data_IF_002402474505
#
_entry.id   IF_002402474505
#
_cell.length_a   1.000
_cell.length_b   1.000
_cell.length_c   1.000
_cell.angle_alpha   90.00
_cell.angle_beta   90.00
_cell.angle_gamma   90.00
#
_symmetry.space_group_name_H-M   'P 1'
#
loop_
_entity.id
_entity.type
_entity.pdbx_description
1 polymer ?
#
# COMPACT_ATOMS: atom_id res chain seq x y z
N UNK A 1 -1.92 -10.87 -6.46
CA UNK A 1 -1.58 -10.37 -5.42
C UNK A 1 -2.37 -11.57 -4.00
N UNK A 2 -2.11 -11.11 -2.48
CA UNK A 2 -2.56 -12.20 -1.52
C UNK A 2 -4.09 -11.52 -1.04
N UNK A 3 -5.42 -11.80 -1.08
CA UNK A 3 -6.54 -11.10 -0.55
C UNK A 3 -6.32 -10.92 0.81
N UNK A 4 -6.78 -9.33 0.94
CA UNK A 4 -6.64 -8.53 1.99
C UNK A 4 -8.17 -8.71 2.32
N UNK A 5 -8.47 -9.40 3.88
CA UNK A 5 -9.61 -9.63 4.36
C UNK A 5 -9.69 -8.42 5.19
N UNK A 6 -9.22 -8.64 6.13
CA UNK A 6 -8.84 -7.97 7.75
C UNK A 6 -7.38 -7.96 7.91
N UNK A 7 -6.96 -7.52 8.73
CA UNK A 7 -5.52 -7.20 9.52
C UNK A 7 -5.43 -6.84 11.17
N UNK A 8 -5.21 -7.75 11.85
CA UNK A 8 -4.96 -7.37 13.13
C UNK A 8 -3.66 -7.20 13.70
N UNK A 9 -2.83 -6.46 14.44
CA UNK A 9 -2.08 -6.06 14.92
C UNK A 9 -1.59 -4.56 15.67
N UNK A 10 -0.22 -4.30 15.99
CA UNK A 10 0.39 -3.18 16.47
C UNK A 10 -0.19 -2.21 15.39
N UNK A 11 -0.76 -1.12 15.83
CA UNK A 11 -0.85 0.03 15.31
C UNK A 11 0.75 1.28 15.58
N UNK A 12 1.56 1.29 14.79
CA UNK A 12 2.81 2.31 14.87
C UNK A 12 2.64 3.46 14.91
N UNK A 13 2.79 4.43 15.58
CA UNK A 13 2.31 5.71 15.12
C UNK A 13 3.66 6.79 14.68
N UNK A 14 3.40 7.44 13.23
CA UNK A 14 4.60 8.19 13.12
C UNK A 14 3.58 9.22 12.51
N UNK A 15 3.17 10.26 12.89
CA UNK A 15 2.32 11.32 13.12
C UNK A 15 2.88 12.53 12.40
N UNK A 16 3.96 12.34 11.51
CA UNK A 16 4.18 13.33 10.40
C UNK A 16 3.64 13.04 9.51
N UNK A 17 4.08 14.94 8.81
CA UNK A 17 2.96 15.01 7.35
C UNK A 17 4.48 14.82 6.35
N UNK A 18 3.89 15.00 4.79
CA UNK A 18 4.99 15.11 3.78
C UNK A 18 6.04 13.67 3.95
N UNK A 19 5.96 12.53 4.53
CA UNK A 19 6.76 11.87 4.45
C UNK A 19 6.75 11.30 3.22
N UNK A 20 7.92 11.11 2.45
CA UNK A 20 8.00 11.09 1.03
C UNK A 20 8.86 9.74 0.67
N UNK A 21 8.50 9.03 -0.23
CA UNK A 21 9.61 8.06 -0.75
C UNK A 21 10.86 7.45 -0.32
N UNK A 22 11.56 8.52 -0.21
CA UNK A 22 13.05 8.50 -0.34
C UNK A 22 13.56 8.39 1.53
N UNK A 23 12.06 8.78 2.58
CA UNK A 23 12.54 8.90 3.51
C UNK A 23 11.54 7.23 3.99
N UNK A 24 11.15 6.73 3.21
CA UNK A 24 10.52 5.53 3.98
C UNK A 24 11.57 4.43 3.36
N UNK A 25 11.95 4.60 1.73
CA UNK A 25 13.23 3.85 1.53
C UNK A 25 14.41 4.51 0.45
N UNK A 26 15.18 5.07 1.41
CA UNK A 26 16.33 5.73 0.36
C UNK A 26 17.10 4.85 -0.40
N UNK A 27 17.48 5.27 -1.47
CA UNK A 27 18.29 4.49 -2.40
C UNK A 27 19.60 4.38 -1.68
N UNK A 28 19.57 3.40 -1.80
CA UNK A 28 21.49 2.85 -0.98
C UNK A 28 22.46 3.47 -1.82
N UNK A 29 23.27 3.80 -0.94
CA UNK A 29 24.29 4.51 -1.50
C UNK A 29 25.68 2.84 -2.22
N UNK A 30 24.98 1.52 -1.86
CA UNK A 30 25.75 0.45 -2.22
C UNK A 30 24.85 0.29 -3.40
N UNK A 31 25.54 -0.02 -4.79
CA UNK A 31 24.78 -0.73 -5.96
C UNK A 31 24.54 -2.31 -5.65
N UNK A 32 23.69 -2.35 -4.50
CA UNK A 32 23.24 -3.76 -4.80
C UNK A 32 21.91 -4.37 -5.55
N UNK A 33 22.75 -5.37 -6.31
CA UNK A 33 21.60 -5.80 -7.45
C UNK A 33 20.55 -6.34 -6.25
N UNK A 34 20.51 -6.71 -5.24
CA UNK A 34 19.49 -7.41 -4.42
C UNK A 34 19.57 -6.82 -3.18
N UNK A 35 18.81 -5.27 -2.79
CA UNK A 35 18.99 -4.73 -1.22
C UNK A 35 18.39 -4.92 -0.30
N UNK A 36 18.71 -5.31 0.70
CA UNK A 36 17.87 -5.58 1.75
C UNK A 36 16.71 -4.86 2.14
N UNK A 37 15.74 -5.16 1.75
CA UNK A 37 14.45 -4.03 1.73
C UNK A 37 14.18 -3.89 3.70
N UNK A 38 14.56 -4.94 4.40
CA UNK A 38 14.14 -4.30 5.67
C UNK A 38 14.87 -3.55 5.73
N UNK A 39 15.99 -3.06 5.57
CA UNK A 39 17.02 -2.38 6.10
C UNK A 39 16.76 -1.13 5.84
N UNK A 40 16.03 -0.95 4.43
CA UNK A 40 16.01 0.31 4.12
C UNK A 40 14.93 0.93 4.31
N UNK A 41 13.98 0.52 5.39
CA UNK A 41 13.06 1.27 6.17
C UNK A 41 12.91 1.77 7.07
N UNK A 42 12.69 3.21 6.52
CA UNK A 42 13.58 4.52 7.13
C UNK A 42 14.58 4.04 7.73
N UNK A 43 15.80 3.89 6.71
CA UNK A 43 16.99 3.68 7.20
C UNK A 43 17.94 4.59 8.16
N UNK A 44 17.25 6.12 7.25
CA UNK A 44 18.13 7.51 7.51
C UNK A 44 17.65 8.28 8.66
N UNK A 45 15.74 7.73 8.83
CA UNK A 45 15.29 8.24 9.87
C UNK A 45 15.92 7.62 11.59
N UNK A 46 15.86 6.07 11.39
CA UNK A 46 15.81 5.39 12.19
C UNK A 46 16.92 5.51 13.14
N UNK A 47 18.34 5.95 12.34
CA UNK A 47 19.65 6.08 12.77
C UNK A 47 20.00 6.96 13.01
N UNK A 48 21.22 7.31 14.11
CA UNK A 48 22.05 8.81 14.65
C UNK A 48 22.99 8.78 13.29
N UNK A 49 23.74 10.18 13.77
CA UNK A 49 24.67 10.03 12.72
C UNK A 49 25.94 9.28 13.07
N UNK A 50 26.31 8.05 13.70
CA UNK A 50 26.79 7.34 14.36
C UNK A 50 26.73 5.93 12.96
N UNK A 51 25.22 6.26 12.27
CA UNK A 51 24.61 4.91 11.67
C UNK A 51 24.38 3.99 12.64
N UNK A 52 23.88 3.92 13.90
CA UNK A 52 23.65 3.26 15.48
C UNK A 52 21.70 3.29 15.06
N UNK A 53 21.31 2.60 15.49
CA UNK A 53 20.29 2.28 15.69
C UNK A 53 20.00 3.76 16.89
N UNK A 54 18.65 4.82 16.34
CA UNK A 54 18.33 5.21 17.20
C UNK A 54 17.39 4.82 18.67
N UNK A 55 17.26 4.41 19.80
CA UNK A 55 16.44 3.78 20.67
C UNK A 55 15.38 4.91 20.92
N UNK A 56 15.58 6.29 20.84
CA UNK A 56 14.17 7.14 21.22
C UNK A 56 13.31 7.12 19.73
N UNK A 57 14.14 6.50 18.54
CA UNK A 57 13.05 6.82 17.31
C UNK A 57 12.00 5.74 17.51
N UNK A 58 10.59 6.14 16.91
CA UNK A 58 9.66 5.16 17.72
C UNK A 58 9.55 3.76 16.90
N UNK A 59 9.83 4.17 15.47
CA UNK A 59 10.26 2.48 14.70
C UNK A 59 11.42 1.54 15.54
N UNK A 60 12.31 1.88 16.18
CA UNK A 60 13.10 1.12 17.10
C UNK A 60 12.88 0.51 18.54
N UNK A 61 11.28 0.66 18.93
CA UNK A 61 10.95 0.59 19.78
C UNK A 61 10.08 -0.83 20.07
N UNK A 62 10.63 -1.93 20.81
CA UNK A 62 10.39 -3.10 21.26
C UNK A 62 9.09 -3.44 20.61
N UNK A 63 7.85 -2.96 21.32
CA UNK A 63 6.81 -2.91 21.17
C UNK A 63 6.23 -2.33 19.51
N UNK A 64 6.71 -1.90 18.93
CA UNK A 64 6.44 -1.78 17.14
C UNK A 64 7.62 -2.82 16.00
N UNK A 65 8.53 -3.44 17.01
CA UNK A 65 9.54 -4.40 16.34
C UNK A 65 8.63 -5.28 15.28
N UNK A 66 7.10 -5.30 14.75
CA UNK A 66 6.30 -5.88 13.78
C UNK A 66 5.56 -4.80 13.55
N UNK A 67 5.62 -3.72 12.75
CA UNK A 67 4.76 -2.93 12.41
C UNK A 67 3.73 -3.63 11.29
N UNK A 68 2.24 -3.78 11.66
CA UNK A 68 1.31 -3.99 10.78
C UNK A 68 0.01 -3.00 10.31
N UNK A 69 -0.41 -2.27 10.92
CA UNK A 69 -0.93 -0.98 11.00
C UNK A 69 0.21 -0.09 11.45
N UNK A 70 0.21 0.83 9.94
CA UNK A 70 1.30 2.18 9.98
C UNK A 70 0.20 3.35 10.44
N UNK A 71 0.26 4.46 11.13
CA UNK A 71 -0.37 5.77 11.36
C UNK A 71 0.34 6.31 11.21
N UNK A 72 0.01 7.68 10.14
CA UNK A 72 0.69 8.64 9.60
C UNK A 72 -0.31 9.95 9.76
N UNK A 73 0.76 11.21 9.03
CA UNK A 73 0.00 12.22 8.92
C UNK A 73 -0.59 12.54 7.58
N UNK A 74 -0.27 13.64 7.57
CA UNK A 74 -0.78 13.85 5.71
C UNK A 74 -0.07 13.83 4.19
N UNK A 75 -0.17 13.65 3.15
CA UNK A 75 0.19 13.62 2.39
C UNK A 75 1.81 12.39 2.36
N UNK A 76 0.77 11.19 2.88
CA UNK A 76 1.98 10.15 2.87
C UNK A 76 2.11 9.39 2.00
N UNK A 77 4.13 9.50 1.86
CA UNK A 77 4.22 8.47 0.26
C UNK A 77 4.48 9.73 -0.81
N UNK A 78 4.36 10.86 -0.62
CA UNK A 78 4.84 12.16 -1.45
C UNK A 78 6.27 12.39 -2.63
N UNK A 79 6.68 12.65 -3.43
CA UNK A 79 7.38 12.29 -3.90
C UNK A 79 7.54 11.70 -5.26
N UNK A 80 8.66 10.71 -5.47
CA UNK A 80 8.60 9.93 -6.43
C UNK A 80 7.70 8.59 -6.69
N UNK A 81 7.57 8.34 -7.74
CA UNK A 81 6.51 7.17 -7.98
C UNK A 81 7.13 5.89 -7.72
N UNK A 82 8.09 5.23 -6.86
CA UNK A 82 8.52 4.48 -7.04
C UNK A 82 8.05 3.33 -6.07
N UNK A 83 7.75 2.21 -6.68
CA UNK A 83 7.00 0.98 -5.80
C UNK A 83 7.75 0.61 -4.75
N UNK A 84 9.15 0.34 -4.68
CA UNK A 84 10.53 0.21 -3.50
C UNK A 84 9.84 0.59 -2.22
N UNK A 85 9.08 1.76 -2.10
CA UNK A 85 8.97 2.33 -1.19
C UNK A 85 7.73 1.29 -0.63
N UNK A 86 6.48 0.80 -1.30
CA UNK A 86 5.94 -0.06 -0.45
C UNK A 86 5.96 -1.14 -0.69
N UNK A 87 7.45 -1.90 -1.06
CA UNK A 87 8.21 -3.21 -0.90
C UNK A 87 8.93 -2.64 0.37
N UNK A 88 9.29 -1.95 0.49
CA UNK A 88 9.96 -1.74 2.25
C UNK A 88 9.01 -1.99 3.24
N UNK A 89 7.94 -0.93 3.10
CA UNK A 89 6.77 -1.30 3.99
C UNK A 89 6.19 -3.12 4.15
N UNK A 90 6.24 -3.65 2.97
CA UNK A 90 5.70 -4.60 2.88
C UNK A 90 6.59 -5.88 3.70
N UNK A 91 8.15 -5.85 3.33
CA UNK A 91 9.07 -6.34 3.74
C UNK A 91 9.33 -6.78 5.00
N UNK A 92 8.78 -5.40 6.10
CA UNK A 92 8.63 -5.19 7.29
C UNK A 92 7.11 -5.84 7.87
N UNK A 93 5.96 -6.11 7.23
CA UNK A 93 5.37 -6.54 7.93
C UNK A 93 3.84 -5.57 7.50
N UNK A 94 4.17 -4.04 7.34
CA UNK A 94 2.90 -3.54 7.23
C UNK A 94 2.43 -4.06 6.02
N UNK A 95 0.62 -4.20 6.49
CA UNK A 95 -0.59 -5.11 5.84
C UNK A 95 -1.09 -3.32 5.80
N UNK A 96 -1.28 -2.40 6.22
CA UNK A 96 -2.20 -1.50 6.53
C UNK A 96 -1.53 0.40 6.71
N UNK A 97 -1.99 0.99 5.76
CA UNK A 97 -1.49 2.27 6.30
C UNK A 97 -2.84 3.46 6.39
N UNK A 98 -3.26 4.02 7.87
CA UNK A 98 -4.00 4.57 8.30
C UNK A 98 -3.86 6.10 8.45
N UNK A 99 -3.95 7.46 7.54
CA UNK A 99 -3.29 8.28 7.20
C UNK A 99 -4.58 9.52 7.15
N UNK A 100 -3.97 10.79 7.53
CA UNK A 100 -5.18 11.94 7.26
C UNK A 100 -5.33 12.03 5.69
N UNK A 101 -4.29 11.68 5.08
CA UNK A 101 -4.24 11.58 3.31
C UNK A 101 -3.01 10.93 2.78
N UNK A 102 -3.04 10.34 1.69
CA UNK A 102 -1.86 9.46 0.84
C UNK A 102 -1.88 9.94 -0.43
N UNK A 103 -0.77 10.00 -0.82
CA UNK A 103 -0.06 10.62 -1.83
C UNK A 103 -0.15 9.76 -3.26
N UNK A 104 -1.48 10.29 -4.07
CA UNK A 104 -2.34 9.67 -5.40
C UNK A 104 -1.57 8.32 -5.78
N UNK A 105 0.12 8.48 -6.45
CA UNK A 105 0.72 7.66 -7.00
C UNK A 105 0.83 6.10 -5.73
N UNK A 106 1.09 6.80 -4.60
CA UNK A 106 1.81 5.96 -3.70
C UNK A 106 0.30 5.12 -3.47
N UNK A 107 -0.61 5.57 -3.38
CA UNK A 107 -2.15 5.29 -3.21
C UNK A 107 -2.65 3.91 -3.73
N UNK A 108 -2.16 4.46 -5.21
CA UNK A 108 -2.24 3.50 -6.13
C UNK A 108 -0.48 2.08 -6.34
N UNK A 109 -0.15 2.26 -5.60
CA UNK A 109 1.29 1.16 -5.68
C UNK A 109 0.93 0.61 -4.50
N UNK A 110 0.51 1.21 -3.56
CA UNK A 110 -0.33 0.39 -1.88
C UNK A 110 -1.09 -1.01 -2.82
N UNK A 111 -2.71 -0.36 -3.27
CA UNK A 111 -3.49 -1.31 -3.78
C UNK A 111 -3.27 -2.48 -4.75
N UNK A 112 -1.79 -2.24 -5.79
CA UNK A 112 -1.04 -2.49 -6.69
C UNK A 112 -0.37 -3.96 -5.71
N UNK A 113 -0.28 -3.32 -4.61
CA UNK A 113 0.84 -4.40 -4.08
C UNK A 113 -0.28 -5.31 -2.49
N UNK A 114 -1.32 -4.95 -2.32
CA UNK A 114 -2.42 -5.77 -1.54
C UNK A 114 -1.64 -4.77 -0.34
N UNK A 115 -1.72 -4.04 -0.06
CA UNK A 115 -1.40 -3.06 1.44
C UNK A 115 -2.73 -2.15 1.13
N UNK A 116 -3.85 -1.94 2.45
CA UNK A 116 -4.62 -1.60 2.27
C UNK A 116 -4.28 0.58 2.59
N UNK A 117 -4.32 0.96 2.06
CA UNK A 117 -4.39 2.57 2.15
C UNK A 117 -6.04 3.65 2.76
N UNK A 118 -5.92 3.52 3.79
CA UNK A 118 -7.37 4.35 4.54
C UNK A 118 -6.97 5.55 4.94
N UNK A 119 -7.75 6.28 4.47
CA UNK A 119 -7.66 7.68 4.64
C UNK A 119 -8.77 8.14 5.65
N UNK A 120 -8.98 8.74 6.97
CA UNK A 120 -9.49 9.27 7.68
C UNK A 120 -9.93 10.95 7.75
N UNK A 121 -11.26 11.54 7.64
CA UNK A 121 -11.44 12.49 8.12
C UNK A 121 -10.36 12.90 9.36
N UNK A 122 -10.51 14.72 9.70
CA UNK A 122 -9.55 14.92 10.85
C UNK A 122 -9.95 14.41 11.86
N UNK A 123 -11.17 14.17 12.36
CA UNK A 123 -11.94 14.09 14.04
C UNK A 123 -11.84 12.34 14.20
N UNK A 124 -11.87 11.57 13.07
CA UNK A 124 -11.64 10.30 13.33
C UNK A 124 -10.27 10.26 13.58
N UNK A 125 -9.61 10.72 12.69
CA UNK A 125 -7.94 10.49 12.73
C UNK A 125 -7.41 11.01 14.30
N UNK A 126 -8.11 11.79 14.70
CA UNK A 126 -7.63 13.02 15.76
C UNK A 126 -8.20 11.23 16.80
N UNK A 127 -9.28 10.75 17.20
CA UNK A 127 -9.52 9.92 17.88
C UNK A 127 -9.00 8.80 17.66
N UNK A 128 -8.78 8.42 16.53
CA UNK A 128 -7.46 7.14 16.28
C UNK A 128 -6.34 6.95 17.05
N UNK A 129 -5.22 8.45 16.71
CA UNK A 129 -3.80 8.74 17.11
C UNK A 129 -4.18 8.81 18.68
N UNK A 130 -4.87 9.31 19.45
CA UNK A 130 -4.92 9.92 20.58
C UNK A 130 -4.79 7.72 21.25
N UNK A 131 -5.82 6.95 20.59
CA UNK A 131 -6.22 5.69 21.01
C UNK A 131 -4.93 5.00 20.88
N UNK A 132 -4.11 4.88 19.65
CA UNK A 132 -2.54 4.95 19.42
C UNK A 132 -1.84 4.95 20.33
N UNK A 133 -1.90 6.12 20.88
CA UNK A 133 -0.77 6.63 21.81
C UNK A 133 -1.04 5.84 23.25
N UNK A 134 -2.52 5.60 23.06
CA UNK A 134 -2.86 5.16 24.64
C UNK A 134 -2.52 3.95 24.78
N UNK A 135 -2.96 2.89 23.66
CA UNK A 135 -2.26 1.56 23.71
C UNK A 135 -0.96 0.91 23.46
N UNK A 136 0.06 2.23 23.34
CA UNK A 136 1.42 2.13 22.96
C UNK A 136 2.29 0.65 23.14
N UNK A 137 1.25 0.31 21.64
CA UNK A 137 1.68 -1.09 21.20
C UNK A 137 1.17 -2.09 22.14
N UNK A 138 0.41 -2.34 23.18
CA UNK A 138 0.55 -3.11 24.49
C UNK A 138 -1.16 -3.75 23.62
N UNK A 139 -1.61 -3.05 22.83
CA UNK A 139 -2.97 -3.51 22.28
C UNK A 139 -3.34 -3.36 21.10
N UNK A 140 -3.78 -4.79 20.15
CA UNK A 140 -3.49 -4.58 18.77
C UNK A 140 -5.04 -3.91 18.30
N UNK A 141 -5.12 -3.16 16.94
CA UNK A 141 -6.49 -2.77 16.34
C UNK A 141 -6.58 -3.50 15.35
N UNK A 142 -7.76 -3.88 14.58
CA UNK A 142 -7.92 -4.51 14.06
C UNK A 142 -8.82 -3.91 12.65
N UNK A 143 -8.28 -4.07 11.63
CA UNK A 143 -8.65 -3.10 10.39
C UNK A 143 -9.72 -4.31 9.59
N UNK A 144 -11.00 -4.28 9.30
CA UNK A 144 -11.98 -5.14 8.25
C UNK A 144 -12.31 -4.62 7.59
N UNK A 145 -11.76 -4.95 5.77
CA UNK A 145 -11.94 -4.46 4.63
C UNK A 145 -13.42 -4.57 4.29
N UNK A 146 -14.35 -6.07 4.97
CA UNK A 146 -15.66 -6.45 5.04
C UNK A 146 -16.37 -5.21 4.94
N UNK A 147 -16.70 -5.15 6.44
CA UNK A 147 -17.31 -3.77 7.23
C UNK A 147 -16.95 -2.72 7.21
N UNK A 148 -15.39 -2.02 6.64
CA UNK A 148 -14.90 -1.37 6.33
C UNK A 148 -14.90 -0.35 7.43
N UNK A 149 -14.34 -1.13 9.14
CA UNK A 149 -14.55 -0.66 9.98
C UNK A 149 -12.93 -0.87 10.66
N UNK A 150 -12.23 -0.04 11.60
CA UNK A 150 -10.96 -0.02 12.93
C UNK A 150 -12.01 -0.13 14.08
N UNK A 151 -11.61 -1.33 14.55
CA UNK A 151 -11.63 -1.48 15.69
C UNK A 151 -10.49 -1.88 16.91
N UNK A 152 -10.87 -1.13 18.26
CA UNK A 152 -9.70 -1.98 18.82
C UNK A 152 -9.96 -1.12 20.17
N UNK A 153 -9.26 -0.19 21.23
CA UNK A 153 -8.98 -0.21 22.75
C UNK A 153 -9.54 1.11 22.61
N UNK A 154 -9.81 1.60 23.44
CA UNK A 154 -9.92 3.17 23.93
C UNK A 154 -10.83 3.76 23.24
N UNK A 155 -11.84 2.78 22.46
CA UNK A 155 -13.15 3.80 22.03
C UNK A 155 -14.31 3.27 20.37
N UNK A 156 -15.88 3.64 20.21
CA UNK A 156 -15.96 2.80 19.08
C UNK A 156 -15.45 2.50 18.22
N UNK A 157 -16.18 1.89 17.01
CA UNK A 157 -15.47 1.13 15.37
C UNK A 157 -15.74 2.73 15.18
N UNK A 158 -14.53 2.56 14.22
CA UNK A 158 -14.35 3.92 13.24
C UNK A 158 -15.02 3.52 12.02
N UNK A 159 -15.78 4.16 11.16
CA UNK A 159 -15.97 3.67 9.52
C UNK A 159 -14.58 4.48 8.78
N UNK A 160 -14.25 3.61 7.77
CA UNK A 160 -13.90 4.59 6.32
C UNK A 160 -14.14 3.87 5.09
N UNK A 161 -14.02 5.00 4.08
CA UNK A 161 -14.06 5.00 2.71
C UNK A 161 -13.36 4.20 1.94
N UNK A 162 -13.73 3.62 0.99
CA UNK A 162 -12.55 2.66 -0.31
C UNK A 162 -14.08 3.09 -1.45
N UNK A 163 -13.14 3.02 -2.45
CA UNK A 163 -14.26 2.37 -3.44
C UNK A 163 -14.56 1.65 -3.64
N UNK A 164 -15.35 0.87 -4.19
CA UNK A 164 -16.00 -0.58 -4.60
C UNK A 164 -15.01 -1.07 -5.59
N UNK A 165 -14.63 -0.29 -6.56
CA UNK A 165 -13.53 -1.01 -7.44
C UNK A 165 -12.03 -1.35 -6.33
N UNK A 166 -11.50 -0.46 -5.55
CA UNK A 166 -10.56 -0.75 -4.66
C UNK A 166 -10.83 -2.25 -3.87
N UNK A 167 -11.61 -1.78 -2.74
CA UNK A 167 -11.97 -2.75 -2.28
C UNK A 167 -12.48 -4.36 -2.84
N UNK A 168 -12.89 -4.41 -3.99
CA UNK A 168 -12.98 -5.45 -4.90
C UNK A 168 -11.45 -5.92 -5.45
N UNK A 169 -10.74 -5.33 -5.73
CA UNK A 169 -9.18 -5.50 -6.01
C UNK A 169 -8.72 -6.23 -4.79
N UNK A 170 -8.50 -5.46 -3.54
CA UNK A 170 -7.94 -5.92 -2.52
C UNK A 170 -8.72 -7.25 -1.56
N UNK A 171 -10.08 -7.44 -1.53
CA UNK A 171 -11.14 -8.39 -1.53
C UNK A 171 -10.63 -9.84 -1.82
N UNK A 172 -10.60 -9.61 -3.31
CA UNK A 172 -9.89 -10.35 -4.13
C UNK A 172 -8.50 -11.34 -4.51
N UNK A 173 -7.99 -9.93 -4.03
CA UNK A 173 -6.47 -10.24 -4.61
C UNK A 173 -5.86 -9.80 -5.81
N UNK A 174 -6.69 -9.51 -6.85
CA UNK A 174 -6.59 -9.11 -8.35
C UNK A 174 -5.45 -8.15 -8.43
N UNK A 175 -5.05 -8.11 -9.48
CA UNK A 175 -4.52 -7.29 -10.44
C UNK A 175 -4.81 -6.24 -11.37
N UNK A 176 -4.26 -5.51 -12.24
CA UNK A 176 -5.43 -4.56 -12.89
C UNK A 176 -5.93 -5.98 -14.10
N UNK A 177 -5.16 -6.35 -14.68
CA UNK A 177 -5.19 -7.96 -15.42
C UNK A 177 -6.47 -8.12 -14.96
N UNK A 178 -6.04 -9.19 -13.67
CA UNK A 178 -7.47 -10.17 -13.00
C UNK A 178 -8.50 -8.79 -12.93
N UNK A 179 -8.63 -7.77 -12.77
CA UNK A 179 -9.71 -6.77 -12.95
C UNK A 179 -10.28 -6.57 -14.14
N UNK A 180 -9.19 -6.66 -14.91
CA UNK A 180 -9.77 -7.16 -16.79
C UNK A 180 -10.31 -8.43 -17.18
N UNK A 181 -10.13 -9.42 -16.27
CA UNK A 181 -10.84 -10.59 -16.58
C UNK A 181 -12.25 -10.24 -15.88
N UNK A 182 -12.58 -9.72 -15.52
CA UNK A 182 -13.97 -9.51 -14.96
C UNK A 182 -15.09 -9.01 -15.83
N UNK A 183 -14.23 -8.42 -17.29
CA UNK A 183 -15.10 -8.09 -18.60
C UNK A 183 -14.95 -8.84 -19.70
N UNK A 184 -14.31 -10.28 -19.61
CA UNK A 184 -13.84 -11.12 -20.57
C UNK A 184 -15.34 -11.35 -21.64
N UNK A 185 -15.90 -11.21 -21.22
CA UNK A 185 -17.01 -11.37 -22.75
C UNK A 185 -17.31 -9.92 -23.42
N UNK A 186 -17.45 -9.34 -22.26
CA UNK A 186 -17.44 -7.67 -23.06
C UNK A 186 -16.00 -7.53 -24.51
N UNK A 187 -14.89 -7.81 -23.62
CA UNK A 187 -13.73 -7.87 -24.33
C UNK A 187 -13.70 -8.67 -25.98
N UNK A 188 -14.01 -9.76 -25.44
CA UNK A 188 -14.58 -10.78 -26.69
C UNK A 188 -15.39 -10.24 -27.84
N UNK A 189 -16.26 -9.95 -27.13
CA UNK A 189 -17.12 -9.21 -28.22
C UNK A 189 -16.96 -7.55 -28.58
N UNK A 190 -15.92 -7.20 -28.19
CA UNK A 190 -15.60 -6.11 -29.01
C UNK A 190 -14.19 -6.72 -29.86
N UNK A 191 -13.55 -7.01 -29.29
CA UNK A 191 -12.75 -7.62 -30.46
C UNK A 191 -13.01 -8.53 -31.44
N UNK A 192 -13.99 -9.42 -31.78
CA UNK A 192 -15.05 -9.56 -32.61
C UNK A 192 -15.37 -8.41 -33.42
N UNK A 193 -16.51 -7.82 -32.79
CA UNK A 193 -16.52 -6.64 -34.04
C UNK A 193 -15.40 -6.05 -34.80
N UNK A 194 -14.25 -5.42 -34.07
CA UNK A 194 -13.16 -4.59 -34.27
C UNK A 194 -12.77 -5.40 -35.29
N UNK A 195 -12.10 -6.89 -35.06
CA UNK A 195 -11.99 -7.74 -36.20
C UNK A 195 -12.82 -7.66 -37.81
N UNK A 196 -14.34 -7.18 -37.88
CA UNK A 196 -14.94 -7.36 -38.41
C UNK A 196 -14.79 -5.90 -39.31
N UNK A 197 -14.91 -4.93 -38.59
CA UNK A 197 -15.38 -3.91 -38.90
C UNK A 197 -13.98 -2.69 -39.04
N UNK A 198 -12.95 -3.22 -38.19
CA UNK A 198 -11.91 -2.58 -38.43
C UNK A 198 -10.28 -3.14 -38.66
N UNK A 199 -10.51 -4.13 -39.69
CA UNK A 199 -9.28 -5.40 -40.09
C UNK A 199 -7.87 -4.61 -39.78
N UNK A 200 -7.54 -3.48 -40.37
CA UNK A 200 -6.34 -2.43 -39.92
C UNK A 200 -5.61 -2.85 -38.90
N UNK A 201 -6.51 -2.18 -37.89
CA UNK A 201 -6.18 -2.96 -36.16
C UNK A 201 -5.49 -3.97 -35.92
N UNK A 202 -6.04 -4.98 -36.60
CA UNK A 202 -5.39 -6.57 -36.51
C UNK A 202 -3.62 -6.71 -36.81
N UNK A 203 -3.58 -5.42 -38.12
CA UNK A 203 -2.14 -5.88 -38.62
C UNK A 203 -1.31 -5.36 -37.70
N UNK A 204 -1.35 -4.42 -36.58
CA UNK A 204 -0.52 -4.00 -35.98
C UNK A 204 -0.44 -4.87 -34.46
N UNK A 205 -1.12 -5.30 -34.50
CA UNK A 205 -1.05 -6.54 -33.14
C UNK A 205 -0.31 -7.92 -34.02
N UNK A 206 0.38 -8.41 -34.95
CA UNK A 206 0.53 -9.28 -35.55
C UNK A 206 1.94 -9.06 -35.37
N UNK A 207 2.86 -9.64 -34.27
CA UNK A 207 4.41 -9.44 -34.53
C UNK A 207 5.04 -9.30 -36.13
N UNK A 208 6.32 -8.62 -36.45
CA UNK A 208 6.79 -9.02 -37.80
C UNK A 208 7.60 -10.28 -37.74
N UNK A 209 6.76 -10.79 -38.98
CA UNK A 209 8.08 -12.45 -39.03
C UNK A 209 6.36 -13.66 -38.59
N UNK A 210 5.10 -13.57 -38.78
CA UNK A 210 4.62 -14.27 -38.82
C UNK A 210 3.60 -14.51 -39.82
N UNK A 211 3.73 -14.37 -41.01
CA UNK A 211 3.36 -14.76 -42.00
C UNK A 211 2.57 -15.74 -42.54
N UNK A 212 1.07 -16.21 -42.71
CA UNK A 212 1.14 -18.07 -42.96
C UNK A 212 1.53 -18.33 -44.45
N UNK A 213 2.23 -19.18 -44.44
CA UNK A 213 2.58 -20.06 -45.54
C UNK A 213 1.75 -20.19 -46.36
N UNK A 214 1.63 -19.74 -48.00
CA UNK A 214 1.39 -19.50 -48.80
C UNK A 214 0.52 -20.77 -49.32
#
# INVERSE_FOLDING_TARGET
MQPFISVTGVAVPLFEDDINTDQIAPIPTTRSLKPDLRDMFFHRARRRADDELDPAHVLNKPQYAKPTIFVTGRNFGCGSSREGAVWTMLAVGVACIVARSVADLYRENCLQNGVLPVELPDGDMDDFERRVLAADGAAPFTIDLRTRTISGPGGSDIQFDISEADRTRLLEGLDDIGMSFKHAQAIDAWEERTRVGSPWLQKALRAPGTEPAA
#
